data_IF_241185025425
#
_entry.id   IF_241185025425
#
_cell.length_a   1.000
_cell.length_b   1.000
_cell.length_c   1.000
_cell.angle_alpha   90.00
_cell.angle_beta   90.00
_cell.angle_gamma   90.00
#
_symmetry.space_group_name_H-M   'P 1'
#
loop_
_entity.id
_entity.type
_entity.pdbx_description
1 polymer ?
#
# COMPACT_ATOMS: atom_id res chain seq x y z
N UNK A 1 2.41 15.87 13.80
CA UNK A 1 2.79 14.97 13.31
C UNK A 1 1.71 13.64 13.04
N UNK A 2 0.95 13.27 12.21
CA UNK A 2 -0.16 12.38 12.12
C UNK A 2 0.50 11.26 12.15
N UNK A 3 -0.05 10.63 13.30
CA UNK A 3 0.20 9.25 13.78
C UNK A 3 -0.53 8.09 12.98
N UNK A 4 0.31 7.00 13.02
CA UNK A 4 -0.06 5.71 11.88
C UNK A 4 -0.36 4.87 12.52
N UNK A 5 -1.53 3.93 12.72
CA UNK A 5 -1.57 2.51 13.08
C UNK A 5 -1.34 1.93 12.15
N UNK A 6 0.16 0.94 12.40
CA UNK A 6 0.52 0.29 10.80
C UNK A 6 0.19 -1.45 11.13
N UNK A 7 0.18 -1.93 10.12
CA UNK A 7 0.17 -3.66 10.24
C UNK A 7 1.07 -4.06 9.65
N UNK A 8 2.05 -5.03 10.12
CA UNK A 8 2.63 -5.78 8.93
C UNK A 8 1.79 -7.15 8.64
N UNK A 9 1.98 -7.72 7.60
CA UNK A 9 1.68 -8.92 6.94
C UNK A 9 2.90 -9.95 6.10
N UNK A 10 2.28 -10.85 6.38
CA UNK A 10 4.02 -11.57 5.40
C UNK A 10 2.49 -11.90 3.78
N UNK A 11 3.19 -11.88 3.30
CA UNK A 11 2.73 -12.67 1.79
C UNK A 11 3.52 -14.01 1.65
N UNK A 12 3.13 -14.32 0.55
CA UNK A 12 3.20 -15.86 0.01
C UNK A 12 4.58 -16.40 -0.37
N UNK A 13 5.21 -15.04 -0.86
CA UNK A 13 6.54 -15.34 -1.75
C UNK A 13 7.65 -15.20 -0.86
N UNK A 14 8.34 -16.62 -0.52
CA UNK A 14 9.58 -16.50 0.00
C UNK A 14 11.13 -15.56 -0.45
N UNK A 15 11.75 -14.56 0.69
CA UNK A 15 12.62 -13.86 0.26
C UNK A 15 13.97 -14.51 0.00
N UNK A 16 14.56 -14.05 -0.88
CA UNK A 16 15.93 -14.22 -1.15
C UNK A 16 16.98 -13.21 -0.93
N UNK A 17 18.35 -13.32 -0.72
CA UNK A 17 19.33 -12.19 -0.67
C UNK A 17 19.46 -10.84 -1.32
N UNK A 18 18.50 -10.92 -2.15
CA UNK A 18 18.70 -10.05 -2.83
C UNK A 18 17.49 -8.52 -3.05
N UNK A 19 17.64 -8.30 -4.22
CA UNK A 19 16.87 -6.81 -3.74
C UNK A 19 15.52 -6.77 -4.08
N UNK A 20 14.92 -6.53 -3.19
CA UNK A 20 12.91 -6.79 -3.11
C UNK A 20 12.62 -4.90 -3.99
N UNK A 21 11.71 -5.38 -4.49
CA UNK A 21 11.04 -4.21 -5.32
C UNK A 21 9.58 -3.61 -4.45
N UNK A 22 9.47 -2.68 -4.41
CA UNK A 22 8.47 -1.94 -3.46
C UNK A 22 7.27 -1.03 -3.36
N UNK A 23 6.35 -1.05 -3.69
CA UNK A 23 5.04 -0.25 -3.48
C UNK A 23 4.80 0.50 -2.85
N UNK A 24 4.84 1.88 -2.67
CA UNK A 24 3.76 2.79 -1.59
C UNK A 24 2.88 3.19 -2.42
N UNK A 25 1.58 2.85 -1.73
CA UNK A 25 0.25 3.55 -2.21
C UNK A 25 -0.25 4.43 -0.91
N UNK A 26 -0.29 5.93 -1.21
CA UNK A 26 -0.94 6.79 -0.08
C UNK A 26 -2.48 7.47 -0.74
N UNK A 27 -3.21 6.75 0.03
CA UNK A 27 -5.16 7.17 -0.57
C UNK A 27 -5.38 8.35 0.34
N UNK A 28 -6.09 9.19 -0.07
CA UNK A 28 -6.68 9.80 0.53
C UNK A 28 -8.44 10.14 0.21
N UNK A 29 -9.40 9.44 1.30
CA UNK A 29 -10.55 9.26 1.02
C UNK A 29 -11.62 10.89 0.84
N UNK A 30 -11.96 11.16 0.13
CA UNK A 30 -12.60 12.54 0.00
C UNK A 30 -13.64 13.03 1.28
N UNK A 31 -14.54 11.39 1.45
CA UNK A 31 -15.84 11.87 2.21
C UNK A 31 -15.68 10.86 3.47
N UNK A 32 -16.38 11.13 4.82
CA UNK A 32 -16.07 10.30 5.93
C UNK A 32 -16.90 9.22 5.38
N UNK A 33 -17.81 9.08 5.27
CA UNK A 33 -18.91 7.87 4.65
C UNK A 33 -18.30 7.09 3.57
N UNK A 34 -17.35 7.27 3.24
CA UNK A 34 -16.75 6.10 1.87
C UNK A 34 -15.50 5.63 3.01
N UNK A 35 -15.19 5.95 4.01
CA UNK A 35 -13.97 5.30 5.25
C UNK A 35 -14.18 3.99 5.61
N UNK A 36 -15.77 3.61 5.70
CA UNK A 36 -15.57 2.26 6.22
C UNK A 36 -15.72 1.53 4.81
N UNK A 37 -16.19 1.80 3.73
CA UNK A 37 -16.24 0.99 2.67
C UNK A 37 -14.76 0.51 2.23
N UNK A 38 -14.13 1.40 2.24
CA UNK A 38 -11.92 1.66 1.72
C UNK A 38 -12.03 0.62 2.51
N UNK A 39 -11.70 0.77 3.92
CA UNK A 39 -11.68 0.17 5.26
C UNK A 39 -11.66 -1.18 5.01
N UNK A 40 -12.89 -1.73 4.97
CA UNK A 40 -13.24 -3.06 4.36
C UNK A 40 -12.93 -3.94 3.32
N UNK A 41 -12.76 -3.05 2.48
CA UNK A 41 -11.89 -3.30 0.87
C UNK A 41 -9.83 -3.87 1.29
N UNK A 42 -9.64 -2.89 2.07
CA UNK A 42 -8.54 -2.90 2.86
C UNK A 42 -8.19 -4.12 3.59
N UNK A 43 -8.78 -4.68 4.15
CA UNK A 43 -9.10 -5.92 5.21
C UNK A 43 -9.45 -7.36 4.34
N UNK A 44 -10.49 -7.27 3.61
CA UNK A 44 -10.34 -8.38 2.30
C UNK A 44 -8.75 -8.38 1.39
N UNK A 45 -8.29 -7.17 1.15
CA UNK A 45 -6.74 -7.23 0.54
C UNK A 45 -5.78 -8.05 1.30
N UNK A 46 -6.09 -7.38 2.68
CA UNK A 46 -4.72 -8.08 3.84
C UNK A 46 -5.45 -9.66 4.17
N UNK A 47 -6.17 -10.15 4.26
CA UNK A 47 -6.51 -11.98 4.29
C UNK A 47 -6.40 -12.39 2.89
N UNK A 48 -6.61 -11.97 1.53
CA UNK A 48 -5.67 -12.81 0.49
C UNK A 48 -4.68 -12.38 0.37
N UNK A 49 -4.18 -11.52 1.43
CA UNK A 49 -1.84 -11.18 1.18
C UNK A 49 -1.55 -12.55 1.17
N UNK A 50 -1.51 -13.24 1.57
CA UNK A 50 -0.79 -14.40 1.71
C UNK A 50 -0.91 -15.66 0.39
N UNK A 51 -1.93 -15.80 -0.37
CA UNK A 51 -1.84 -16.27 -1.59
C UNK A 51 -1.38 -15.46 -2.87
N UNK A 52 -1.25 -14.20 -2.65
CA UNK A 52 -0.19 -13.29 -3.55
C UNK A 52 0.65 -13.98 -4.10
N UNK A 53 0.81 -14.55 -5.02
CA UNK A 53 1.93 -14.98 -5.49
C UNK A 53 3.37 -13.68 -6.09
N UNK A 54 4.47 -14.38 -5.57
CA UNK A 54 6.02 -12.75 -5.66
C UNK A 54 5.59 -12.19 -4.67
N UNK A 55 4.50 -11.48 -3.31
CA UNK A 55 3.95 -10.76 -2.93
C UNK A 55 5.19 -11.42 -1.24
N UNK A 56 6.05 -10.42 -1.03
CA UNK A 56 7.19 -10.35 0.42
C UNK A 56 6.39 -10.10 1.33
N UNK A 57 5.50 -9.30 1.47
CA UNK A 57 4.81 -8.45 2.76
C UNK A 57 3.74 -7.04 1.95
N UNK A 58 3.60 -6.92 3.41
CA UNK A 58 2.62 -5.94 3.29
C UNK A 58 2.40 -5.04 4.58
N UNK A 59 2.71 -3.56 4.60
CA UNK A 59 1.97 -2.71 5.39
C UNK A 59 0.79 -1.88 5.34
N UNK A 60 -0.28 -1.97 5.99
CA UNK A 60 -1.33 -1.85 6.04
C UNK A 60 -1.55 -0.21 7.40
N UNK A 61 -1.34 0.96 6.90
CA UNK A 61 -1.78 1.63 7.75
C UNK A 61 -2.64 2.93 7.50
N UNK A 62 -3.07 3.66 8.72
CA UNK A 62 -4.14 4.89 8.45
C UNK A 62 -4.02 5.60 9.60
N UNK A 63 -4.27 6.48 9.07
CA UNK A 63 -4.26 7.90 10.14
C UNK A 63 -5.74 7.62 11.10
N UNK A 64 -5.50 8.72 11.97
CA UNK A 64 -6.57 8.30 12.95
C UNK A 64 -7.65 8.81 13.23
N UNK A 65 -8.23 9.48 11.68
CA UNK A 65 -9.45 9.85 11.42
C UNK A 65 -10.01 9.21 10.22
N UNK A 66 -9.26 8.43 10.42
CA UNK A 66 -9.48 7.16 8.71
C UNK A 66 -9.29 7.48 7.58
N UNK A 67 -9.10 8.47 6.99
CA UNK A 67 -8.77 9.18 5.74
C UNK A 67 -8.10 8.93 4.89
N UNK A 68 -6.82 9.09 5.98
CA UNK A 68 -5.85 8.70 4.70
C UNK A 68 -5.15 7.24 4.99
N UNK A 69 -4.96 6.51 4.44
CA UNK A 69 -4.31 5.58 4.25
C UNK A 69 -3.70 5.10 3.30
N UNK A 70 -2.34 3.86 3.82
CA UNK A 70 -1.19 3.68 3.52
C UNK A 70 -1.34 2.10 3.08
N UNK A 71 -0.51 1.92 2.25
CA UNK A 71 -0.26 0.07 1.94
C UNK A 71 0.85 0.34 1.21
N UNK A 72 2.03 -0.45 1.83
CA UNK A 72 3.50 -0.40 1.35
C UNK A 72 2.89 -1.85 1.38
N UNK A 73 3.67 -2.56 -0.06
CA UNK A 73 3.99 -3.69 -0.33
C UNK A 73 5.57 -4.23 -1.00
N UNK A 74 5.48 -4.99 -0.59
CA UNK A 74 6.91 -5.58 -0.90
C UNK A 74 7.01 -6.92 -1.64
N UNK A 75 7.43 -7.02 -2.46
CA UNK A 75 7.60 -7.86 -3.97
C UNK A 75 8.85 -8.16 -3.88
N UNK A 76 8.93 -9.77 -4.30
CA UNK A 76 10.35 -10.69 -4.79
C UNK A 76 10.80 -9.75 -6.30
N UNK A 77 9.88 -9.21 -7.35
CA UNK A 77 10.46 -8.40 -8.31
C UNK A 77 9.56 -7.85 -9.01
N UNK A 78 9.69 -6.50 -9.86
CA UNK A 78 8.76 -5.72 -10.25
C UNK A 78 7.62 -6.70 -11.20
N UNK A 79 8.24 -7.19 -12.01
CA UNK A 79 6.98 -8.60 -12.49
C UNK A 79 5.88 -8.82 -11.55
N UNK A 80 6.11 -9.28 -10.18
CA UNK A 80 5.27 -9.61 -9.66
C UNK A 80 3.96 -8.90 -8.88
N UNK A 81 4.44 -7.08 -8.65
CA UNK A 81 3.76 -6.31 -8.56
C UNK A 81 2.67 -6.04 -9.62
N UNK A 82 3.37 -6.19 -11.16
CA UNK A 82 2.72 -5.88 -12.51
C UNK A 82 1.88 -6.90 -12.35
N UNK A 83 1.95 -8.54 -12.33
CA UNK A 83 0.83 -9.39 -12.34
C UNK A 83 -0.74 -8.91 -11.27
N UNK A 84 0.04 -8.66 -9.88
CA UNK A 84 -1.14 -8.30 -8.87
C UNK A 84 -1.86 -6.87 -9.40
N UNK A 85 -1.40 -5.93 -10.02
CA UNK A 85 -2.36 -4.63 -10.27
C UNK A 85 -3.04 -4.99 -11.51
N UNK A 86 -2.76 -6.13 -12.30
CA UNK A 86 -3.59 -6.73 -13.51
C UNK A 86 -4.20 -7.71 -12.98
N UNK A 87 -4.49 -8.38 -12.06
CA UNK A 87 -5.59 -8.52 -11.52
C UNK A 87 -7.07 -8.44 -11.41
N UNK A 88 -7.98 -9.29 -11.55
CA UNK A 88 -9.87 -9.11 -11.49
C UNK A 88 -9.48 -8.57 -10.41
N UNK A 89 -9.38 -8.85 -8.98
CA UNK A 89 -9.45 -8.85 -7.92
C UNK A 89 -9.18 -7.24 -7.44
N UNK A 90 -7.74 -6.76 -8.19
CA UNK A 90 -7.09 -5.18 -8.20
C UNK A 90 -7.87 -4.51 -8.36
N UNK A 91 -7.95 -5.05 -9.81
CA UNK A 91 -8.64 -3.80 -10.81
C UNK A 91 -9.95 -3.34 -10.60
N UNK A 92 -11.07 -4.60 -9.41
CA UNK A 92 -12.35 -3.84 -8.74
C UNK A 92 -12.18 -3.57 -8.07
N UNK A 93 -11.11 -3.41 -6.93
CA UNK A 93 -10.76 -2.36 -5.99
C UNK A 93 -10.49 -1.19 -6.76
N UNK A 94 -9.76 -1.04 -7.76
CA UNK A 94 -9.04 0.50 -8.44
C UNK A 94 -10.37 1.17 -9.22
N UNK A 95 -11.59 0.02 -9.38
CA UNK A 95 -12.72 0.96 -10.05
C UNK A 95 -13.76 1.36 -9.04
N UNK A 96 -13.86 0.52 -7.82
CA UNK A 96 -14.82 0.98 -6.38
C UNK A 96 -14.38 2.24 -6.33
N UNK A 97 -13.18 2.14 -5.86
CA UNK A 97 -12.61 3.84 -4.91
C UNK A 97 -11.89 4.57 -5.98
N UNK A 98 -11.99 4.32 -7.49
CA UNK A 98 -11.64 5.81 -8.20
C UNK A 98 -12.13 6.80 -7.99
N UNK A 99 -13.48 7.39 -7.69
CA UNK A 99 -14.17 8.59 -7.32
C UNK A 99 -14.42 8.75 -5.86
N UNK A 100 -13.84 7.95 -5.18
CA UNK A 100 -13.67 8.33 -3.53
C UNK A 100 -13.20 8.62 -3.22
N UNK A 101 -11.52 8.88 -3.68
CA UNK A 101 -10.45 9.46 -2.71
C UNK A 101 -9.58 9.89 -4.29
N UNK A 102 -8.24 10.44 -3.43
CA UNK A 102 -7.15 10.86 -4.06
C UNK A 102 -5.96 9.22 -4.01
N UNK A 103 -5.46 8.88 -5.35
CA UNK A 103 -4.36 8.39 -5.27
C UNK A 103 -3.20 8.73 -5.24
N UNK A 104 -1.93 8.36 -4.58
CA UNK A 104 -0.16 8.75 -5.28
C UNK A 104 0.21 7.35 -5.14
N UNK A 105 0.78 6.99 -5.67
CA UNK A 105 1.59 5.57 -6.17
C UNK A 105 3.30 5.96 -6.36
N UNK A 106 3.99 5.67 -5.09
CA UNK A 106 5.44 5.59 -5.82
C UNK A 106 5.79 4.29 -5.32
N UNK A 107 7.31 3.49 -6.18
CA UNK A 107 7.79 2.58 -6.29
C UNK A 107 9.34 2.63 -5.90
N UNK A 108 9.85 2.11 -5.38
CA UNK A 108 11.44 1.94 -5.04
C UNK A 108 11.77 0.56 -5.13
N UNK A 109 13.37 0.12 -5.41
CA UNK A 109 13.95 -0.82 -5.05
C UNK A 109 15.05 -1.18 -3.96
N UNK A 110 14.68 -2.10 -2.78
CA UNK A 110 15.38 -1.79 -1.36
C UNK A 110 16.26 -3.20 -2.06
N UNK A 111 17.84 -2.93 -1.35
CA UNK A 111 18.88 -3.87 -1.79
C UNK A 111 18.52 -5.39 -0.89
N UNK A 112 17.60 -5.17 -0.14
CA UNK A 112 17.19 -6.73 0.58
C UNK A 112 15.64 -6.09 1.30
N UNK A 113 14.95 -7.58 2.10
CA UNK A 113 14.21 -7.64 2.82
C UNK A 113 14.53 -6.74 4.19
N UNK A 114 14.46 -5.57 4.18
CA UNK A 114 14.90 -5.21 5.58
C UNK A 114 13.46 -4.46 5.96
N UNK A 115 12.44 -4.76 6.21
CA UNK A 115 11.63 -4.40 7.51
C UNK A 115 11.26 -2.95 8.20
N UNK A 116 12.50 -2.65 9.27
CA UNK A 116 12.56 -1.40 9.42
C UNK A 116 13.28 -0.31 8.61
N UNK A 117 14.05 -0.43 7.57
CA UNK A 117 15.02 0.51 6.73
C UNK A 117 13.67 0.93 5.23
N UNK A 118 12.81 0.04 4.58
CA UNK A 118 11.85 -0.37 4.24
C UNK A 118 10.68 0.83 4.56
N UNK A 119 10.21 0.54 5.81
CA UNK A 119 9.50 1.37 6.30
C UNK A 119 10.10 2.92 6.50
N UNK A 120 10.89 3.18 6.78
CA UNK A 120 11.48 4.06 7.42
C UNK A 120 11.87 4.77 6.02
N UNK A 121 12.24 4.35 4.34
CA UNK A 121 12.14 4.77 3.44
C UNK A 121 10.45 5.21 3.14
N UNK A 122 9.83 4.87 3.41
CA UNK A 122 8.34 4.85 3.32
C UNK A 122 7.90 6.18 3.74
N UNK A 123 7.82 6.49 5.38
CA UNK A 123 8.15 7.45 6.07
C UNK A 123 8.48 8.61 5.63
N UNK A 124 10.04 8.61 5.03
CA UNK A 124 10.48 9.86 4.19
C UNK A 124 9.60 10.27 3.09
N UNK A 125 8.54 8.99 2.71
CA UNK A 125 8.60 9.46 0.74
C UNK A 125 6.99 10.32 1.36
N UNK A 126 6.46 9.66 2.69
CA UNK A 126 4.99 10.09 3.11
C UNK A 126 5.42 11.83 3.45
N UNK A 127 6.19 11.61 3.89
CA UNK A 127 6.48 13.37 4.43
C UNK A 127 6.77 14.27 3.42
N UNK A 128 6.92 13.85 2.45
CA UNK A 128 7.56 14.64 0.90
C UNK A 128 6.13 14.51 -0.09
N UNK A 129 5.45 14.05 0.51
CA UNK A 129 3.78 13.51 -0.58
C UNK A 129 2.82 14.53 -0.14
N UNK A 130 2.34 15.06 -0.10
CA UNK A 130 1.22 16.13 -0.03
C UNK A 130 1.30 16.82 1.24
N UNK A 131 1.34 18.32 1.69
CA UNK A 131 1.32 19.49 2.49
C UNK A 131 -0.49 19.02 2.55
N UNK A 132 -0.91 19.73 1.13
CA UNK A 132 -2.83 19.76 0.93
C UNK A 132 -3.15 19.11 -0.21
N UNK A 133 -4.19 18.44 -0.52
CA UNK A 133 -4.51 17.83 -1.53
C UNK A 133 -5.52 19.21 -2.02
N UNK A 134 -4.87 19.94 -3.06
CA UNK A 134 -5.39 20.73 -3.83
C UNK A 134 -4.37 20.54 -4.98
N UNK A 135 -4.69 20.40 -6.30
CA UNK A 135 -4.57 20.61 -7.23
C UNK A 135 -5.56 21.03 -8.23
N UNK A 136 -5.77 22.24 -8.52
CA UNK A 136 -6.80 22.87 -9.20
C UNK A 136 -7.34 21.85 -10.59
#
# INVERSE_FOLDING_TARGET
MTRFVRFWKDGGGAAGDGPVHVSMNDYLVHRFRDVPRVARAGLRFRRAWPETEGALGLWLATAGDGRRQISVSVWREPADLKLFVHSPSHRQVVRDFRDAGALITTAWTAERLDRRLIWGQAVERLTGALPEARHH
#
